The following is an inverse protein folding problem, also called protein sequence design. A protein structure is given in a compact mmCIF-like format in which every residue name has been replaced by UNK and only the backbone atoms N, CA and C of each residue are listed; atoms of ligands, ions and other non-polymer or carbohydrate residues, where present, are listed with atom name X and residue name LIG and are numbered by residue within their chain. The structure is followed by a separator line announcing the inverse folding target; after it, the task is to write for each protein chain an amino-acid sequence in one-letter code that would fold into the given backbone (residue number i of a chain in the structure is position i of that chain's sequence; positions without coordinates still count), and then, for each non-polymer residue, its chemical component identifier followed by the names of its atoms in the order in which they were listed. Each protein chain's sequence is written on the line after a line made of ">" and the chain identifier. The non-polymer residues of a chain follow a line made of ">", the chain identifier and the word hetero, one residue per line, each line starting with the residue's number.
data_IF_634569589152
#
_entry.id   IF_634569589152
#
_cell.length_a   1.000
_cell.length_b   1.000
_cell.length_c   1.000
_cell.angle_alpha   90.00
_cell.angle_beta   90.00
_cell.angle_gamma   90.00
#
_symmetry.space_group_name_H-M   'P 1'
#
loop_
_entity.id
_entity.type
_entity.pdbx_description
1 polymer ?
#
# COMPACT_ATOMS: atom_id res chain seq x y z
N UNK A 1 -14.72 15.90 16.11
CA UNK A 1 -14.95 14.25 16.90
C UNK A 1 -14.35 12.99 16.43
N UNK A 2 -14.10 11.86 16.29
CA UNK A 2 -13.21 11.16 15.97
C UNK A 2 -14.24 9.77 15.86
N UNK A 3 -14.26 8.82 14.65
CA UNK A 3 -14.58 7.67 14.65
C UNK A 3 -13.94 6.61 14.63
N UNK A 4 -14.02 5.24 15.29
CA UNK A 4 -13.43 4.22 15.83
C UNK A 4 -14.40 3.07 15.01
N UNK A 5 -13.65 2.33 14.05
CA UNK A 5 -14.09 1.35 13.47
C UNK A 5 -14.00 0.16 14.47
N UNK A 6 -15.29 -0.37 14.51
CA UNK A 6 -15.58 -1.26 15.74
C UNK A 6 -14.50 -2.67 15.40
N UNK A 7 -14.94 -2.70 14.25
CA UNK A 7 -13.89 -4.08 13.36
C UNK A 7 -12.33 -4.60 13.40
N UNK A 8 -11.84 -3.35 13.06
CA UNK A 8 -10.53 -2.79 12.96
C UNK A 8 -9.85 -2.03 13.53
N UNK A 9 -10.82 -1.22 14.80
CA UNK A 9 -10.33 0.09 15.10
C UNK A 9 -9.36 1.13 14.61
N UNK A 10 -9.55 1.05 13.25
CA UNK A 10 -9.24 2.43 12.42
C UNK A 10 -9.90 3.58 13.03
N UNK A 11 -8.84 4.76 13.43
CA UNK A 11 -9.84 5.93 13.70
C UNK A 11 -10.06 7.06 12.40
N UNK A 12 -10.92 7.14 12.22
CA UNK A 12 -11.19 8.61 11.08
C UNK A 12 -11.56 9.74 12.21
N UNK A 13 -10.27 10.74 11.70
CA UNK A 13 -9.77 11.92 12.19
C UNK A 13 -10.16 12.77 11.29
N UNK A 14 -11.51 13.94 11.18
CA UNK A 14 -11.75 14.82 9.92
C UNK A 14 -11.15 15.62 9.67
N UNK A 15 -10.00 16.17 10.94
CA UNK A 15 -8.40 16.99 10.66
C UNK A 15 -7.60 16.17 8.98
N UNK A 16 -7.87 15.09 9.32
CA UNK A 16 -7.08 14.03 8.28
C UNK A 16 -8.19 14.14 6.73
N UNK A 17 -8.94 13.22 7.00
CA UNK A 17 -9.71 13.65 5.95
C UNK A 17 -9.99 11.46 5.58
N UNK A 18 -10.07 11.58 4.27
CA UNK A 18 -9.70 9.93 3.61
C UNK A 18 -8.99 10.36 2.20
N UNK A 19 -8.32 11.03 2.23
CA UNK A 19 -8.15 11.82 0.04
C UNK A 19 -7.77 10.80 -0.60
N UNK A 20 -7.70 9.37 -0.02
CA UNK A 20 -7.50 7.64 -1.10
C UNK A 20 -8.81 7.82 -1.46
N UNK A 21 -9.93 7.79 -1.00
CA UNK A 21 -11.33 7.72 -0.98
C UNK A 21 -12.02 8.72 -1.64
N UNK A 22 -10.98 10.09 -1.98
CA UNK A 22 -11.92 11.23 -1.65
C UNK A 22 -12.13 12.43 -1.55
N UNK A 23 -12.11 12.25 0.04
CA UNK A 23 -12.32 12.53 1.35
C UNK A 23 -11.35 13.40 2.05
N UNK A 24 -11.67 14.94 1.36
CA UNK A 24 -11.11 16.01 1.86
C UNK A 24 -10.60 16.20 3.68
N UNK A 25 -9.39 16.48 3.83
CA UNK A 25 -9.03 17.21 4.99
C UNK A 25 -10.31 18.27 5.60
N UNK A 26 -11.17 17.84 7.39
CA UNK A 26 -11.74 18.52 7.54
C UNK A 26 -12.88 18.22 7.68
N UNK A 27 -13.32 17.42 6.52
CA UNK A 27 -14.77 16.54 6.19
C UNK A 27 -14.96 15.77 7.06
N UNK A 28 -16.44 16.20 7.84
CA UNK A 28 -16.92 15.78 9.11
C UNK A 28 -17.87 13.84 8.94
N UNK A 29 -17.90 13.15 9.88
CA UNK A 29 -17.83 11.46 9.85
C UNK A 29 -19.85 11.61 8.92
N UNK A 30 -20.59 12.66 9.50
CA UNK A 30 -22.09 12.37 8.82
C UNK A 30 -21.83 12.90 7.82
N UNK A 31 -21.05 13.48 7.09
CA UNK A 31 -20.51 14.05 5.68
C UNK A 31 -20.24 13.08 4.95
N UNK A 32 -19.76 12.25 5.47
CA UNK A 32 -18.50 11.12 4.80
C UNK A 32 -19.57 10.54 3.51
N UNK A 33 -19.33 10.18 2.41
CA UNK A 33 -20.16 9.45 1.04
C UNK A 33 -20.78 8.69 1.91
N UNK A 34 -21.97 7.85 1.53
CA UNK A 34 -23.01 6.79 1.72
C UNK A 34 -22.09 5.19 0.78
N UNK A 35 -21.27 5.61 0.82
CA UNK A 35 -20.59 4.20 -0.46
C UNK A 35 -19.22 4.57 0.54
N UNK A 36 -18.67 5.22 1.25
CA UNK A 36 -17.51 5.15 1.80
C UNK A 36 -16.96 4.00 2.40
N UNK A 37 -16.63 3.55 2.75
CA UNK A 37 -15.67 1.97 3.08
C UNK A 37 -14.09 2.33 4.23
N UNK A 38 -14.42 1.94 5.35
CA UNK A 38 -13.20 2.03 6.33
C UNK A 38 -11.85 2.10 5.61
N UNK A 39 -11.33 2.60 5.77
CA UNK A 39 -9.69 2.74 4.62
C UNK A 39 -8.79 1.10 5.08
N UNK A 40 -8.95 0.34 6.43
CA UNK A 40 -8.27 -0.57 6.53
C UNK A 40 -9.13 -1.61 6.62
N UNK A 41 -10.48 -2.01 6.51
CA UNK A 41 -10.60 -3.41 6.72
C UNK A 41 -12.34 -3.16 5.52
N UNK A 42 -12.52 -2.13 5.05
CA UNK A 42 -13.26 -2.37 4.03
C UNK A 42 -14.70 -2.48 4.15
N UNK A 43 -15.02 -2.32 5.20
CA UNK A 43 -16.59 -2.75 5.99
C UNK A 43 -17.57 -0.94 6.47
N UNK A 44 -18.18 -1.04 6.08
CA UNK A 44 -19.19 0.27 5.72
C UNK A 44 -18.85 1.11 6.61
N UNK A 45 -19.41 2.59 7.15
CA UNK A 45 -19.64 3.58 8.22
C UNK A 45 -20.43 3.41 8.87
N UNK A 46 -21.37 1.84 8.81
CA UNK A 46 -22.55 1.82 9.82
C UNK A 46 -21.44 1.13 11.13
N UNK A 47 -20.25 0.45 10.53
CA UNK A 47 -19.81 -0.33 12.02
C UNK A 47 -18.83 0.88 12.84
N UNK A 48 -18.64 2.31 12.66
CA UNK A 48 -18.22 2.90 13.03
C UNK A 48 -18.94 3.62 14.48
N UNK A 49 -18.31 3.57 15.43
CA UNK A 49 -19.15 4.69 16.64
C UNK A 49 -17.99 5.32 16.88
N UNK A 50 -18.80 6.57 17.91
CA UNK A 50 -18.10 7.83 18.02
C UNK A 50 -17.11 7.31 18.92
N UNK A 51 -15.90 8.02 18.48
CA UNK A 51 -14.85 7.22 19.82
C UNK A 51 -14.98 8.23 20.65
N UNK A 52 -15.65 7.66 22.18
CA UNK A 52 -15.46 8.34 23.52
C UNK A 52 -13.86 9.23 23.63
N UNK A 53 -14.51 10.27 24.73
CA UNK A 53 -13.59 10.77 25.40
C UNK A 53 -12.21 9.51 25.99
N UNK A 54 -13.21 8.37 26.34
CA UNK A 54 -12.60 7.59 27.65
C UNK A 54 -12.19 6.12 26.60
N UNK A 55 -12.19 6.31 25.07
CA UNK A 55 -11.34 5.26 24.39
C UNK A 55 -9.90 5.63 24.08
N UNK A 56 -9.28 4.95 24.69
CA UNK A 56 -7.79 4.45 24.66
C UNK A 56 -7.51 4.65 23.52
N UNK A 57 -7.27 5.48 22.54
CA UNK A 57 -7.00 5.96 21.19
C UNK A 57 -5.33 6.07 22.18
N UNK A 58 -4.61 5.45 21.64
CA UNK A 58 -2.83 5.12 21.53
C UNK A 58 -2.79 6.44 20.80
N UNK A 59 -1.89 7.63 22.14
CA UNK A 59 -1.77 8.49 21.81
C UNK A 59 0.07 8.54 20.60
N UNK A 60 0.00 8.97 19.48
CA UNK A 60 1.11 8.98 18.70
C UNK A 60 0.55 8.17 18.02
N UNK A 61 1.94 7.91 16.71
CA UNK A 61 1.97 6.98 15.37
C UNK A 61 2.25 5.60 16.14
N UNK A 62 2.06 4.59 15.57
CA UNK A 62 2.08 3.41 15.68
C UNK A 62 3.23 3.17 15.54
N UNK A 63 4.18 2.48 16.79
CA UNK A 63 5.45 2.47 16.84
C UNK A 63 6.44 1.32 15.99
N UNK A 64 5.71 -0.27 14.87
CA UNK A 64 6.02 -0.41 13.98
C UNK A 64 6.71 0.48 12.10
N UNK A 65 5.57 1.50 12.45
CA UNK A 65 5.11 2.28 11.64
C UNK A 65 6.31 3.24 11.34
N UNK A 66 6.52 4.00 12.80
CA UNK A 66 7.66 4.82 13.09
C UNK A 66 9.05 4.12 12.84
N UNK A 67 9.42 2.72 13.25
CA UNK A 67 10.44 2.30 13.22
C UNK A 67 10.26 2.13 11.58
N UNK A 68 9.47 1.31 11.15
CA UNK A 68 9.63 1.46 9.22
C UNK A 68 9.84 3.14 8.68
N UNK A 69 9.54 3.55 8.69
CA UNK A 69 9.84 5.15 8.59
C UNK A 69 11.26 5.65 8.67
N UNK A 70 11.65 5.54 10.35
CA UNK A 70 13.02 5.08 10.20
C UNK A 70 14.01 4.52 9.72
N UNK A 71 13.99 3.64 9.61
CA UNK A 71 14.59 2.45 8.76
C UNK A 71 15.04 2.80 6.84
N UNK A 72 13.84 3.41 6.82
CA UNK A 72 13.36 3.77 5.23
C UNK A 72 14.39 5.22 4.75
N UNK A 73 14.29 5.93 5.57
CA UNK A 73 14.71 7.36 5.18
C UNK A 73 16.40 7.14 6.01
N UNK A 74 16.68 6.38 6.62
CA UNK A 74 18.30 6.23 6.96
C UNK A 74 19.10 5.23 6.11
N UNK A 75 18.17 4.17 5.02
CA UNK A 75 18.83 3.86 4.05
C UNK A 75 18.43 5.03 2.87
N UNK A 76 17.57 5.47 2.64
CA UNK A 76 17.77 6.53 1.74
C UNK A 76 18.63 7.90 2.06
N UNK A 77 19.38 8.06 3.11
CA UNK A 77 19.99 8.93 3.34
C UNK A 77 21.57 8.49 2.87
N UNK A 78 21.50 6.78 3.38
CA UNK A 78 22.96 6.14 3.17
C UNK A 78 23.52 6.05 1.22
N UNK A 79 21.98 5.65 0.91
CA UNK A 79 22.44 5.06 -0.43
C UNK A 79 21.75 5.54 -1.80
N UNK A 80 20.88 6.97 -1.14
CA UNK A 80 19.96 7.14 -2.24
C UNK A 80 19.18 5.90 -3.09
N UNK A 81 19.63 6.15 -4.62
CA UNK A 81 19.16 4.96 -5.57
C UNK A 81 19.42 3.91 -5.35
N UNK A 82 20.72 3.71 -4.62
CA UNK A 82 21.22 2.18 -4.42
C UNK A 82 20.16 1.57 -3.36
N UNK A 83 19.54 2.04 -2.75
CA UNK A 83 18.59 1.44 -1.72
C UNK A 83 17.70 0.87 -2.45
N UNK A 84 17.32 0.87 -3.58
CA UNK A 84 16.08 -0.12 -4.55
C UNK A 84 16.64 -1.57 -4.61
N UNK A 85 17.86 -1.93 -4.79
CA UNK A 85 18.43 -2.82 -4.62
C UNK A 85 18.02 -3.78 -3.35
N UNK A 86 18.00 -2.86 -2.12
CA UNK A 86 18.03 -3.47 -1.04
C UNK A 86 15.94 -3.33 -0.39
N UNK A 87 15.32 -2.55 -1.41
CA UNK A 87 13.36 -2.80 -1.30
C UNK A 87 13.46 -4.10 -2.37
N UNK A 88 13.88 -4.08 -3.21
CA UNK A 88 13.75 -5.58 -3.99
C UNK A 88 13.79 -6.84 -3.42
N UNK A 89 14.83 -6.87 -2.77
CA UNK A 89 14.50 -8.20 -1.65
C UNK A 89 13.35 -8.33 -0.76
N UNK A 90 12.73 -7.32 -0.40
CA UNK A 90 11.20 -7.27 0.06
C UNK A 90 10.37 -8.00 -1.05
N UNK A 91 10.07 -7.75 -2.09
CA UNK A 91 9.57 -8.45 -3.24
C UNK A 91 9.97 -9.69 -3.56
N UNK A 92 11.78 -10.17 -3.30
CA UNK A 92 11.63 -11.88 -3.39
C UNK A 92 11.81 -12.55 -2.06
N UNK A 93 11.58 -12.08 -1.05
CA UNK A 93 11.05 -12.57 -0.04
C UNK A 93 9.67 -13.14 -0.09
N UNK A 94 8.82 -12.25 -0.38
CA UNK A 94 7.23 -12.09 -0.46
C UNK A 94 6.68 -13.24 -1.44
N UNK A 95 7.95 -13.46 -2.53
CA UNK A 95 7.75 -14.48 -3.73
C UNK A 95 7.86 -15.49 -3.05
N UNK A 96 8.99 -16.06 -2.69
CA UNK A 96 9.39 -17.17 -1.74
C UNK A 96 8.02 -17.64 -1.31
N UNK A 97 7.88 -16.55 0.19
CA UNK A 97 6.38 -16.81 0.65
C UNK A 97 5.40 -17.88 -0.24
N UNK A 98 5.03 -16.84 -0.89
CA UNK A 98 3.77 -16.82 -1.92
C UNK A 98 3.94 -18.56 -2.85
N UNK A 99 5.05 -18.58 -3.46
CA UNK A 99 5.49 -19.80 -3.89
C UNK A 99 5.09 -21.20 -2.68
N UNK A 100 6.01 -20.86 -1.67
CA UNK A 100 5.55 -21.97 -0.54
C UNK A 100 4.16 -22.35 -0.62
N UNK A 101 3.09 -21.18 -0.41
CA UNK A 101 1.51 -21.39 -0.39
C UNK A 101 1.22 -22.12 -1.52
N UNK A 102 1.76 -22.28 -2.75
CA UNK A 102 1.10 -22.93 -3.76
C UNK A 102 0.48 -21.83 -4.71
N UNK A 103 0.98 -20.58 -4.61
CA UNK A 103 0.23 -19.38 -5.30
C UNK A 103 0.74 -19.48 -7.38
N UNK A 104 0.26 -19.07 -8.05
CA UNK A 104 0.10 -19.65 -9.71
C UNK A 104 0.67 -18.35 -10.26
N UNK A 105 2.48 -18.73 -10.94
CA UNK A 105 3.25 -17.60 -11.73
C UNK A 105 3.76 -17.79 -13.03
N UNK A 106 2.45 -18.51 -13.74
CA UNK A 106 3.16 -18.35 -14.80
C UNK A 106 2.69 -18.13 -15.90
N UNK A 107 2.30 -16.92 -15.99
CA UNK A 107 1.61 -15.85 -16.90
C UNK A 107 1.64 -14.10 -16.07
N UNK A 108 1.58 -13.16 -16.48
CA UNK A 108 1.64 -12.29 -15.72
C UNK A 108 0.15 -11.79 -14.96
N UNK A 109 -0.65 -12.04 -15.89
CA UNK A 109 -2.15 -11.84 -15.24
C UNK A 109 -2.42 -12.80 -14.01
N UNK A 110 -2.22 -14.20 -13.65
CA UNK A 110 -2.20 -15.21 -12.31
C UNK A 110 -1.06 -14.55 -11.51
N UNK A 111 -0.20 -13.96 -11.83
CA UNK A 111 0.88 -13.39 -11.11
C UNK A 111 0.05 -11.96 -10.17
N UNK A 112 0.23 -11.12 -10.95
CA UNK A 112 -0.85 -10.31 -10.26
C UNK A 112 -2.12 -10.44 -9.36
N UNK A 113 -2.75 -11.69 -9.60
CA UNK A 113 -3.95 -12.11 -8.70
C UNK A 113 -3.36 -12.99 -7.69
N UNK A 114 -2.25 -13.54 -8.20
CA UNK A 114 -1.89 -14.44 -6.75
C UNK A 114 -1.46 -13.23 -5.73
N UNK A 115 -0.70 -11.91 -6.24
CA UNK A 115 0.15 -11.33 -5.16
C UNK A 115 -1.81 -10.34 -4.97
N UNK A 116 -2.31 -9.89 -5.13
CA UNK A 116 -3.97 -9.19 -4.96
C UNK A 116 -4.11 -10.44 -3.98
N UNK A 117 -4.58 -11.57 -4.01
CA UNK A 117 -5.14 -12.37 -3.34
C UNK A 117 -4.13 -12.65 -1.71
N UNK A 118 -3.03 -12.38 -1.92
CA UNK A 118 -2.26 -13.08 -0.63
C UNK A 118 -2.04 -11.52 -0.10
N UNK A 119 -2.17 -10.40 -0.02
CA UNK A 119 -1.95 -9.20 0.74
C UNK A 119 -3.75 -8.82 0.61
N UNK A 120 -4.74 -8.94 -0.01
CA UNK A 120 -5.93 -8.48 0.01
C UNK A 120 -6.73 -9.01 1.08
N UNK A 121 -7.12 -10.50 0.17
CA UNK A 121 -7.78 -11.15 0.43
C UNK A 121 -7.96 -12.30 1.90
N UNK A 122 -6.91 -12.78 2.16
CA UNK A 122 -6.04 -13.21 3.15
C UNK A 122 -5.47 -12.37 4.60
N UNK A 123 -4.60 -11.05 3.77
CA UNK A 123 -4.24 -10.30 5.10
C UNK A 123 -4.63 -8.52 5.24
N UNK A 124 -5.77 -8.68 4.25
CA UNK A 124 -6.54 -7.14 4.59
C UNK A 124 -5.59 -6.34 5.04
N UNK A 125 -4.61 -6.06 3.89
CA UNK A 125 -3.64 -4.76 4.10
C UNK A 125 -4.08 -3.95 2.96
N UNK A 126 -5.01 -4.21 2.45
CA UNK A 126 -5.55 -2.94 1.16
C UNK A 126 -6.84 -3.31 0.79
N UNK A 127 -7.58 -2.19 0.43
CA UNK A 127 -8.72 -2.79 -0.47
C UNK A 127 -8.88 -3.47 -1.24
N UNK A 128 -7.95 -2.47 -2.10
CA UNK A 128 -8.03 -3.20 -3.94
C UNK A 128 -6.44 -3.09 -4.06
N UNK A 129 -6.06 -4.15 -5.47
CA UNK A 129 -5.60 -4.05 -6.01
C UNK A 129 -5.94 -3.77 -7.56
N UNK A 130 -5.61 -2.56 -8.18
CA UNK A 130 -6.51 -3.05 -9.99
C UNK A 130 -4.96 -2.69 -10.47
N UNK A 131 -5.16 -3.41 -11.44
CA UNK A 131 -3.95 -3.56 -12.52
C UNK A 131 -4.58 -3.36 -14.06
N UNK A 132 -3.66 -2.87 -14.78
CA UNK A 132 -3.80 -2.56 -16.45
C UNK A 132 -2.13 -3.01 -16.74
N UNK A 133 -2.52 -3.70 -18.06
CA UNK A 133 -1.04 -4.03 -19.20
C UNK A 133 -1.45 -3.00 -20.37
N UNK A 134 -0.50 -2.60 -20.23
CA UNK A 134 -0.09 -1.32 -21.13
C UNK A 134 0.96 -1.39 -22.11
N UNK A 135 0.81 -2.20 -23.28
CA UNK A 135 2.20 -2.58 -23.53
C UNK A 135 3.01 -3.19 -23.07
N UNK A 136 4.28 -2.71 -22.95
CA UNK A 136 5.26 -3.23 -22.15
C UNK A 136 5.54 -2.67 -20.35
N UNK A 137 4.86 -1.99 -20.26
CA UNK A 137 4.31 -1.26 -19.04
C UNK A 137 3.30 -2.17 -18.43
N UNK A 138 2.67 -1.83 -16.97
CA UNK A 138 1.77 -2.31 -16.25
C UNK A 138 1.62 -1.23 -14.98
N UNK A 139 0.30 -1.07 -15.19
CA UNK A 139 -0.05 -0.01 -14.50
C UNK A 139 -0.62 -0.67 -13.20
N UNK A 140 -0.33 -0.29 -11.74
CA UNK A 140 -1.09 -0.74 -10.63
C UNK A 140 -1.83 0.46 -9.91
N UNK A 141 -2.37 -0.25 -9.36
CA UNK A 141 -3.37 1.12 -8.34
C UNK A 141 -3.75 0.28 -6.93
N UNK A 142 -2.43 0.62 -6.32
CA UNK A 142 -3.58 -0.17 -4.49
C UNK A 142 -4.52 1.05 -3.91
N UNK A 143 -5.91 0.37 -3.46
CA UNK A 143 -6.51 1.27 -2.78
C UNK A 143 -6.15 1.25 -1.44
N UNK A 144 -6.82 1.95 -0.73
CA UNK A 144 -6.84 1.81 0.71
C UNK A 144 -5.76 1.15 1.43
N UNK A 145 -4.93 1.66 1.28
CA UNK A 145 -3.63 0.63 1.74
C UNK A 145 -2.92 1.21 2.78
N UNK A 146 -2.89 0.28 4.07
CA UNK A 146 -2.55 0.24 5.37
C UNK A 146 -1.57 1.19 5.94
N UNK A 147 -0.54 0.91 4.54
CA UNK A 147 0.79 1.64 4.70
C UNK A 147 0.66 2.96 4.41
N UNK A 148 0.06 3.49 3.52
CA UNK A 148 -0.33 4.82 2.91
C UNK A 148 0.51 6.35 3.53
N UNK A 149 -0.35 6.49 4.87
CA UNK A 149 0.44 7.26 5.70
C UNK A 149 1.99 7.41 6.32
N UNK A 150 2.50 6.54 6.21
CA UNK A 150 4.38 6.57 6.05
C UNK A 150 4.66 6.69 5.03
N UNK A 151 3.48 6.36 3.92
CA UNK A 151 4.53 6.41 2.44
C UNK A 151 4.34 7.90 2.24
N UNK A 152 3.31 8.53 2.11
CA UNK A 152 3.19 9.91 1.99
C UNK A 152 4.03 10.41 2.95
N UNK A 153 4.19 10.11 4.28
CA UNK A 153 5.12 11.06 5.39
C UNK A 153 7.17 10.89 4.51
N UNK A 154 6.93 9.68 3.81
CA UNK A 154 8.41 9.61 3.74
C UNK A 154 8.58 10.71 2.58
N UNK A 155 7.66 10.53 1.31
CA UNK A 155 7.57 11.14 0.51
C UNK A 155 7.33 12.48 0.78
N UNK A 156 7.26 13.43 1.41
CA UNK A 156 7.41 14.59 2.42
C UNK A 156 8.49 15.01 2.43
N UNK A 157 9.52 13.84 3.09
CA UNK A 157 11.10 14.09 3.49
C UNK A 157 11.78 13.53 2.29
N UNK A 158 11.13 13.89 1.20
CA UNK A 158 12.31 13.17 -0.30
C UNK A 158 12.83 11.97 -0.38
N UNK A 159 12.08 11.06 0.50
CA UNK A 159 12.53 9.51 0.51
C UNK A 159 11.74 9.02 -0.94
N UNK A 160 12.27 8.71 -1.73
CA UNK A 160 11.61 8.22 -3.03
C UNK A 160 11.96 6.75 -3.28
N UNK A 161 12.16 6.00 -2.68
CA UNK A 161 12.42 4.48 -2.49
C UNK A 161 10.56 3.77 -2.26
N UNK A 162 10.67 2.80 -2.85
CA UNK A 162 9.53 2.26 -3.03
C UNK A 162 9.43 0.71 -1.93
N UNK A 163 9.02 1.52 -0.64
CA UNK A 163 9.02 -0.04 0.27
C UNK A 163 7.97 -0.98 0.07
N UNK A 164 7.58 -0.71 -0.89
CA UNK A 164 5.34 -1.47 -0.84
C UNK A 164 5.87 -2.56 -1.07
N UNK A 165 5.05 -3.77 -0.24
CA UNK A 165 5.17 -4.66 -0.46
C UNK A 165 4.49 -5.39 -1.90
N UNK A 166 3.59 -4.89 -1.91
CA UNK A 166 2.37 -5.10 -3.14
C UNK A 166 3.14 -4.94 -4.31
N UNK A 167 3.88 -3.84 -4.58
CA UNK A 167 4.65 -3.55 -5.84
C UNK A 167 5.74 -3.89 -5.93
N UNK A 168 6.76 -4.36 -4.82
CA UNK A 168 7.81 -5.26 -4.99
C UNK A 168 7.46 -6.66 -5.46
N UNK A 169 6.71 -7.52 -5.00
CA UNK A 169 6.45 -8.72 -4.84
C UNK A 169 5.87 -8.64 -6.38
N UNK A 170 4.94 -7.60 -6.78
CA UNK A 170 4.26 -7.80 -8.35
C UNK A 170 5.63 -7.47 -9.23
N UNK A 171 6.34 -6.71 -9.07
CA UNK A 171 7.59 -6.53 -10.07
C UNK A 171 8.47 -7.86 -9.57
N UNK A 172 8.62 -8.59 -8.85
CA UNK A 172 9.09 -10.24 -9.08
C UNK A 172 7.85 -10.93 -9.45
N UNK A 173 6.97 -11.40 -8.96
CA UNK A 173 6.59 -12.09 -9.62
C UNK A 173 6.37 -11.69 -11.36
N UNK A 174 6.19 -10.75 -11.57
CA UNK A 174 6.08 -10.30 -13.38
C UNK A 174 7.51 -10.81 -13.69
N UNK A 175 8.13 -10.66 -12.90
CA UNK A 175 10.30 -10.96 -13.51
C UNK A 175 9.95 -12.95 -13.62
N UNK A 176 9.05 -13.38 -12.59
CA UNK A 176 9.27 -15.00 -12.75
C UNK A 176 8.64 -15.07 -13.92
N UNK A 177 7.43 -14.65 -13.95
CA UNK A 177 6.31 -15.15 -15.13
C UNK A 177 6.96 -15.20 -16.84
N UNK A 178 7.31 -13.88 -16.69
CA UNK A 178 8.11 -13.09 -17.91
C UNK A 178 8.92 -13.35 -18.35
N UNK A 179 9.99 -13.76 -17.23
CA UNK A 179 11.76 -13.65 -17.58
C UNK A 179 12.35 -12.26 -17.57
N UNK A 180 11.62 -11.45 -17.46
CA UNK A 180 12.12 -9.68 -17.63
C UNK A 180 11.68 -8.85 -16.54
N UNK A 181 13.19 -8.46 -16.47
CA UNK A 181 13.04 -7.57 -15.62
C UNK A 181 12.07 -6.19 -15.24
N UNK A 182 11.43 -5.69 -14.41
CA UNK A 182 10.84 -4.94 -13.89
C UNK A 182 11.32 -3.67 -13.31
N UNK A 183 11.53 -2.22 -13.68
CA UNK A 183 11.76 -1.09 -13.21
C UNK A 183 10.07 -0.92 -12.37
N UNK A 184 10.32 -0.05 -11.44
CA UNK A 184 9.49 -0.06 -10.21
C UNK A 184 9.35 1.68 -10.38
N UNK A 185 8.50 2.48 -11.19
CA UNK A 185 8.36 3.75 -11.39
C UNK A 185 6.98 4.37 -10.45
N UNK A 186 7.23 5.07 -9.79
CA UNK A 186 5.83 5.93 -8.60
C UNK A 186 6.05 7.18 -9.29
N UNK A 187 4.68 7.83 -9.81
CA UNK A 187 4.24 9.32 -9.95
C UNK A 187 4.37 10.02 -9.26
N UNK A 188 5.18 10.73 -8.43
CA UNK A 188 4.97 12.18 -7.40
C UNK A 188 3.88 12.87 -7.53
N UNK A 189 3.29 12.55 -6.63
CA UNK A 189 1.57 13.77 -6.59
C UNK A 189 0.76 12.76 -7.29
N UNK A 190 0.09 11.61 -7.13
CA UNK A 190 -0.93 10.68 -7.50
C UNK A 190 -1.53 11.06 -6.29
N UNK A 191 -2.73 10.65 -6.39
CA UNK A 191 -3.64 10.43 -5.02
C UNK A 191 -3.74 9.20 -5.15
N UNK A 192 -3.16 8.17 -4.20
CA UNK A 192 -2.72 6.76 -3.95
C UNK A 192 -1.48 6.17 -4.09
N UNK A 193 -1.22 5.08 -4.08
CA UNK A 193 -0.10 4.26 -4.98
C UNK A 193 -0.42 4.40 -6.35
N UNK A 194 -0.71 5.43 -7.38
CA UNK A 194 -0.41 5.02 -8.53
C UNK A 194 1.12 4.88 -8.88
N UNK A 195 1.18 3.51 -9.77
CA UNK A 195 2.81 2.79 -9.58
C UNK A 195 2.47 2.33 -11.48
N UNK A 196 3.60 2.22 -11.88
CA UNK A 196 4.33 1.85 -13.41
C UNK A 196 5.54 0.82 -12.99
N UNK A 197 5.01 -0.85 -13.19
CA UNK A 197 6.25 -1.35 -13.51
C UNK A 197 6.44 -1.54 -15.23
N UNK A 198 7.74 -1.08 -15.46
CA UNK A 198 8.23 -0.77 -17.40
C UNK A 198 9.28 -1.59 -16.97
N UNK A 199 9.16 -2.92 -17.98
CA UNK A 199 10.00 -3.57 -18.68
C UNK A 199 11.19 -3.14 -18.98
N UNK A 200 12.52 -4.16 -18.46
CA UNK A 200 13.56 -2.91 -19.26
C UNK A 200 14.82 -4.24 -19.70
N UNK A 201 14.83 -5.14 -19.18
CA UNK A 201 15.97 -6.08 -19.46
C UNK A 201 15.37 -7.81 -19.55
N UNK A 202 15.68 -8.74 -19.92
CA UNK A 202 16.20 -10.16 -19.77
C UNK A 202 16.35 -10.59 -18.19
N UNK A 203 15.76 -11.04 -18.09
CA UNK A 203 16.55 -12.02 -16.48
C UNK A 203 17.45 -13.20 -17.12
#
# INVERSE_FOLDING_TARGET
>A
MNYQCEICHYIYEPENGDPESGVDPGTPFNELPGDWLCPRCGIDKSSFEMAGSDAKIPKGKDPLLIMVQGLTQGLWTIAGNGSYSVTRQIGRTFLEELKSKGFNFDDGEKSLESVRSYFIETHHLAGDLEYAFTGEEVDLKVKNCRFFPVCSQLENHGVLITTCPYTNTAAQAMEEATGYRFRINKEPNGFGHQIKLKKVSKV
#
